data_IF_651278055981
#
_entry.id   IF_651278055981
#
_cell.length_a   1.000
_cell.length_b   1.000
_cell.length_c   1.000
_cell.angle_alpha   90.00
_cell.angle_beta   90.00
_cell.angle_gamma   90.00
#
_symmetry.space_group_name_H-M   'P 1'
#
loop_
_entity.id
_entity.type
_entity.pdbx_description
1 polymer ?
#
# COMPACT_ATOMS: atom_id res chain seq x y z
N UNK A 1 -13.97 -4.76 -21.83
CA UNK A 1 -13.56 -5.48 -20.47
C UNK A 1 -12.88 -6.33 -21.06
N UNK A 2 -11.30 -5.75 -20.18
CA UNK A 2 -10.05 -6.92 -20.61
C UNK A 2 -9.80 -7.51 -19.60
N UNK A 3 -10.09 -7.38 -18.45
CA UNK A 3 -10.10 -8.66 -17.48
C UNK A 3 -8.69 -9.05 -17.04
N UNK A 4 -7.63 -7.66 -16.89
CA UNK A 4 -6.20 -7.74 -16.83
C UNK A 4 -6.01 -6.18 -15.84
N UNK A 5 -5.04 -6.25 -14.83
CA UNK A 5 -4.13 -5.60 -14.43
C UNK A 5 -3.29 -4.64 -15.23
N UNK A 6 -3.85 -3.03 -15.31
CA UNK A 6 -3.23 -2.19 -15.92
C UNK A 6 -2.37 -1.17 -15.17
N UNK A 7 -0.89 -1.25 -15.91
CA UNK A 7 0.22 -0.14 -15.08
C UNK A 7 0.26 1.20 -15.43
N UNK A 8 -0.27 2.53 -14.76
CA UNK A 8 0.09 3.71 -15.14
C UNK A 8 1.48 3.69 -14.93
N UNK A 9 2.30 4.44 -15.80
CA UNK A 9 3.91 4.78 -15.10
C UNK A 9 4.68 5.81 -15.91
N UNK A 10 5.41 6.84 -15.67
CA UNK A 10 6.40 7.76 -16.41
C UNK A 10 6.68 7.22 -17.60
N UNK A 11 6.99 5.76 -17.68
CA UNK A 11 7.94 5.34 -18.44
C UNK A 11 6.79 4.81 -19.65
N UNK A 12 5.47 4.27 -19.76
CA UNK A 12 4.29 3.78 -20.42
C UNK A 12 3.18 4.94 -20.61
N UNK A 13 3.15 5.76 -19.65
CA UNK A 13 1.76 6.72 -19.64
C UNK A 13 2.40 8.03 -19.24
N UNK A 14 3.16 8.53 -20.15
CA UNK A 14 3.80 9.52 -19.23
C UNK A 14 3.03 11.04 -19.53
N UNK A 15 1.87 10.84 -20.41
CA UNK A 15 1.36 11.86 -20.50
C UNK A 15 -0.11 12.01 -19.92
N UNK A 16 -0.54 10.81 -18.77
CA UNK A 16 -1.04 10.54 -17.96
C UNK A 16 -1.85 11.29 -16.90
N UNK A 17 -2.59 12.11 -16.49
CA UNK A 17 -2.65 12.87 -15.12
C UNK A 17 -2.45 11.76 -14.08
N UNK A 18 -1.87 11.97 -12.93
CA UNK A 18 -1.72 11.20 -11.91
C UNK A 18 -3.11 11.45 -11.30
N UNK A 19 -4.05 12.46 -11.08
CA UNK A 19 -4.85 12.43 -10.82
C UNK A 19 -6.02 11.27 -11.32
N UNK A 20 -6.08 11.35 -12.67
CA UNK A 20 -6.78 10.25 -13.42
C UNK A 20 -6.44 8.92 -13.18
N UNK A 21 -5.14 8.41 -12.85
CA UNK A 21 -4.73 7.56 -12.26
C UNK A 21 -4.94 7.00 -11.43
N UNK A 22 -4.88 7.68 -10.13
CA UNK A 22 -5.59 7.39 -8.66
C UNK A 22 -6.95 7.31 -8.91
N UNK A 23 -7.99 8.11 -9.88
CA UNK A 23 -9.58 7.82 -9.93
C UNK A 23 -9.57 6.24 -10.40
N UNK A 24 -8.86 5.81 -11.37
CA UNK A 24 -9.15 4.70 -11.88
C UNK A 24 -8.77 3.52 -10.72
N UNK A 25 -7.54 3.54 -9.83
CA UNK A 25 -7.15 3.08 -9.56
C UNK A 25 -7.78 2.94 -7.81
N UNK A 26 -8.77 3.67 -7.63
CA UNK A 26 -9.55 3.86 -6.53
C UNK A 26 -10.71 3.80 -6.89
N UNK A 27 -11.19 2.87 -7.74
CA UNK A 27 -13.03 3.11 -8.09
C UNK A 27 -13.38 1.83 -7.72
N UNK A 28 -13.60 1.60 -6.08
CA UNK A 28 -14.01 0.51 -5.69
C UNK A 28 -15.37 0.50 -5.75
N UNK A 29 -15.64 -1.26 -6.54
CA UNK A 29 -17.01 -1.80 -6.81
C UNK A 29 -18.34 -1.60 -5.97
N UNK A 30 -19.46 -1.13 -6.50
CA UNK A 30 -20.62 -0.82 -5.70
C UNK A 30 -20.51 0.53 -4.66
N UNK A 31 -19.33 1.42 -4.41
CA UNK A 31 -19.19 2.29 -3.61
C UNK A 31 -18.79 3.85 -4.78
N UNK A 32 -18.28 3.20 -6.07
CA UNK A 32 -17.79 4.16 -7.02
C UNK A 32 -18.62 3.77 -8.20
N UNK A 33 -18.52 4.63 -9.22
CA UNK A 33 -18.78 4.29 -10.55
C UNK A 33 -17.74 3.98 -11.20
N UNK A 34 -17.83 3.04 -11.92
CA UNK A 34 -16.90 2.53 -13.04
C UNK A 34 -16.20 3.59 -14.24
N UNK A 35 -14.75 4.07 -14.00
CA UNK A 35 -14.55 5.17 -15.16
C UNK A 35 -13.98 4.48 -16.16
N UNK A 36 -14.54 5.51 -17.27
CA UNK A 36 -14.29 4.45 -19.08
C UNK A 36 -12.62 5.52 -19.19
N UNK A 37 -11.64 4.73 -19.22
CA UNK A 37 -10.42 5.26 -20.26
C UNK A 37 -9.43 4.29 -21.56
N UNK A 38 -9.81 5.03 -22.78
CA UNK A 38 -9.05 4.71 -23.70
C UNK A 38 -7.84 4.94 -24.18
N UNK A 39 -6.71 5.14 -22.72
CA UNK A 39 -5.47 5.59 -22.86
C UNK A 39 -5.38 7.18 -23.17
N UNK A 40 -5.73 7.80 -23.57
CA UNK A 40 -5.81 9.54 -23.70
C UNK A 40 -6.84 10.21 -23.01
N UNK A 41 -8.50 10.29 -22.44
CA UNK A 41 -9.27 10.78 -22.19
C UNK A 41 -10.46 9.73 -21.26
N UNK A 42 -10.46 10.54 -20.01
CA UNK A 42 -11.70 10.03 -19.49
C UNK A 42 -13.00 10.01 -19.95
N UNK A 43 -13.91 9.27 -19.43
CA UNK A 43 -15.19 8.89 -20.63
C UNK A 43 -15.51 8.16 -21.79
N UNK A 44 -14.33 7.69 -22.17
CA UNK A 44 -14.51 6.87 -23.38
C UNK A 44 -13.49 5.62 -23.24
N UNK A 45 -13.47 4.42 -23.75
CA UNK A 45 -12.97 3.33 -23.46
C UNK A 45 -13.77 1.93 -23.09
N UNK A 46 -12.33 1.66 -22.41
CA UNK A 46 -12.24 0.33 -21.45
C UNK A 46 -12.83 0.78 -20.17
N UNK A 47 -13.95 0.20 -19.26
CA UNK A 47 -14.08 0.19 -18.03
C UNK A 47 -12.84 -0.12 -17.06
N UNK A 48 -12.49 0.59 -16.48
CA UNK A 48 -11.79 0.43 -15.17
C UNK A 48 -12.52 0.35 -13.73
N UNK A 49 -12.12 -0.72 -12.49
CA UNK A 49 -11.91 -0.50 -11.17
C UNK A 49 -11.07 -1.01 -10.53
N UNK A 50 -11.09 -0.63 -8.98
CA UNK A 50 -10.39 -0.50 -7.92
C UNK A 50 -8.97 -1.93 -8.37
N UNK A 51 -7.88 -1.24 -8.23
CA UNK A 51 -6.66 -2.22 -8.62
C UNK A 51 -6.62 -3.27 -7.72
N UNK A 52 -6.94 -2.91 -6.13
CA UNK A 52 -7.13 -4.09 -5.36
C UNK A 52 -7.98 -5.19 -5.64
N UNK A 53 -8.53 -5.67 -6.51
CA UNK A 53 -9.70 -6.57 -7.15
C UNK A 53 -8.86 -7.66 -7.70
N UNK A 54 -7.50 -7.14 -8.75
CA UNK A 54 -6.98 -7.67 -8.73
C UNK A 54 -5.22 -7.90 -8.27
N UNK A 55 -4.52 -6.90 -7.72
CA UNK A 55 -3.36 -7.09 -6.90
C UNK A 55 -3.49 -5.52 -5.90
N UNK A 56 -3.83 -6.13 -4.74
CA UNK A 56 -4.33 -5.20 -3.82
C UNK A 56 -2.72 -4.88 -3.27
N UNK A 57 -1.77 -5.58 -3.28
CA UNK A 57 0.04 -5.77 -2.57
C UNK A 57 0.44 -5.81 -4.06
N UNK A 58 0.88 -4.46 -4.77
CA UNK A 58 1.38 -5.37 -6.40
C UNK A 58 3.47 -4.76 -5.68
N UNK A 59 3.84 -5.56 -4.46
CA UNK A 59 5.09 -5.66 -4.32
C UNK A 59 5.84 -5.51 -5.55
N UNK A 60 5.90 -7.01 -6.41
CA UNK A 60 6.88 -7.28 -7.25
C UNK A 60 6.85 -6.23 -8.54
N UNK A 61 6.01 -5.38 -8.53
CA UNK A 61 5.70 -4.23 -9.71
C UNK A 61 7.33 -3.72 -10.07
N UNK A 62 7.71 -3.72 -8.97
CA UNK A 62 9.21 -2.87 -9.08
C UNK A 62 10.46 -4.07 -8.49
N UNK A 63 10.19 -5.07 -9.11
CA UNK A 63 11.30 -6.39 -9.36
C UNK A 63 11.32 -6.90 -10.64
N UNK A 64 10.79 -5.69 -11.72
CA UNK A 64 11.13 -6.35 -13.11
C UNK A 64 12.43 -5.97 -13.19
N UNK A 65 13.15 -6.56 -14.95
CA UNK A 65 14.48 -6.33 -15.03
C UNK A 65 15.05 -5.12 -15.48
N UNK A 66 14.26 -4.11 -15.55
CA UNK A 66 14.27 -2.74 -15.80
C UNK A 66 14.93 -1.87 -14.50
N UNK A 67 14.57 -3.14 -13.64
CA UNK A 67 15.49 -2.25 -12.43
C UNK A 67 16.63 -3.16 -12.01
N UNK A 68 17.26 -3.75 -12.65
CA UNK A 68 18.45 -4.52 -12.85
C UNK A 68 19.53 -4.19 -13.49
N UNK A 69 19.51 -3.04 -14.32
CA UNK A 69 20.12 -2.93 -15.30
C UNK A 69 21.65 -1.73 -14.35
N UNK A 70 22.73 -1.81 -13.73
CA UNK A 70 23.87 -1.16 -13.13
C UNK A 70 23.07 -0.73 -11.68
N UNK A 71 22.30 -1.79 -11.12
CA UNK A 71 21.64 -2.03 -9.61
C UNK A 71 22.24 -2.76 -8.62
N UNK A 72 23.24 -2.53 -8.05
CA UNK A 72 23.77 -3.24 -7.06
C UNK A 72 22.76 -3.87 -6.20
N UNK A 73 21.74 -3.35 -6.26
CA UNK A 73 20.54 -3.50 -4.91
C UNK A 73 19.54 -4.79 -5.66
N UNK A 74 19.83 -4.95 -6.90
CA UNK A 74 18.86 -5.68 -7.84
C UNK A 74 20.01 -7.19 -7.56
N UNK A 75 19.24 -8.19 -7.00
CA UNK A 75 19.88 -9.48 -6.44
C UNK A 75 18.45 -10.54 -6.81
N UNK A 76 18.74 -11.92 -7.46
CA UNK A 76 18.27 -12.88 -7.24
C UNK A 76 16.48 -12.59 -7.91
N UNK A 77 16.47 -11.98 -8.92
CA UNK A 77 14.86 -11.11 -9.23
C UNK A 77 14.42 -10.27 -8.37
N UNK A 78 15.23 -9.98 -7.02
CA UNK A 78 14.66 -8.70 -6.42
C UNK A 78 15.11 -7.39 -6.21
N UNK A 79 14.25 -6.31 -5.96
CA UNK A 79 14.71 -5.12 -6.23
C UNK A 79 14.88 -4.96 -4.55
N UNK A 80 16.45 -4.35 -3.89
CA UNK A 80 16.15 -4.31 -2.91
C UNK A 80 15.40 -2.63 -2.71
N UNK A 81 15.43 -1.98 -3.45
CA UNK A 81 15.00 -0.27 -2.60
C UNK A 81 13.87 -0.82 -2.80
N UNK A 82 12.88 -1.19 -3.46
CA UNK A 82 11.99 -1.56 -3.32
C UNK A 82 11.10 -1.75 -1.72
N UNK A 83 10.44 -1.26 -0.66
CA UNK A 83 10.33 -0.90 0.34
C UNK A 83 8.30 -0.81 0.41
N UNK A 84 7.47 -1.95 0.75
CA UNK A 84 6.00 -1.96 0.76
C UNK A 84 5.69 -1.34 2.08
N UNK A 85 4.24 -0.85 1.78
CA UNK A 85 3.67 -0.72 3.10
C UNK A 85 1.90 -1.58 2.92
N UNK A 86 1.68 -2.47 3.58
CA UNK A 86 0.42 -3.21 3.46
C UNK A 86 -0.63 -2.97 4.86
N UNK A 87 -1.53 -2.63 4.58
CA UNK A 87 -2.34 -2.59 5.55
C UNK A 87 -3.12 -4.54 5.80
N UNK A 88 -3.37 -4.29 7.12
CA UNK A 88 -3.63 -5.60 7.43
C UNK A 88 -5.08 -5.53 8.72
N UNK A 89 -5.73 -6.23 8.91
CA UNK A 89 -6.67 -7.05 9.29
C UNK A 89 -5.98 -8.12 11.00
N UNK A 90 -5.98 -6.79 11.91
CA UNK A 90 -5.67 -8.16 13.58
C UNK A 90 -6.69 -9.35 13.36
N UNK A 91 -6.15 -10.30 14.19
CA UNK A 91 -6.80 -11.29 13.98
C UNK A 91 -7.94 -11.49 15.08
N UNK A 92 -7.86 -10.47 16.35
CA UNK A 92 -8.46 -10.33 17.20
C UNK A 92 -9.52 -9.05 17.06
N UNK A 93 -9.74 -8.60 16.15
CA UNK A 93 -10.76 -8.03 15.66
C UNK A 93 -11.94 -8.65 15.81
N UNK A 94 -12.93 -8.31 16.86
CA UNK A 94 -14.21 -8.61 17.27
C UNK A 94 -14.99 -8.66 15.54
N UNK A 95 -14.91 -8.55 14.45
CA UNK A 95 -15.77 -8.53 13.54
C UNK A 95 -14.79 -8.42 12.39
N UNK A 96 -13.63 -9.29 12.63
CA UNK A 96 -12.90 -9.50 11.28
C UNK A 96 -13.19 -10.62 10.36
N UNK A 97 -14.13 -9.30 9.58
CA UNK A 97 -14.65 -10.17 8.73
C UNK A 97 -15.83 -10.72 8.55
N UNK A 98 -16.96 -10.47 9.57
CA UNK A 98 -18.03 -11.40 9.95
C UNK A 98 -18.97 -10.28 9.88
N UNK A 99 -19.04 -9.51 9.03
CA UNK A 99 -20.58 -8.56 8.70
C UNK A 99 -21.70 -9.77 8.58
N UNK A 100 -22.73 -9.75 8.88
CA UNK A 100 -23.83 -10.76 9.01
C UNK A 100 -24.57 -10.44 7.30
N UNK A 101 -24.49 -10.95 6.59
CA UNK A 101 -24.67 -11.08 4.64
C UNK A 101 -26.30 -10.71 5.04
N UNK A 102 -27.00 -9.15 5.11
CA UNK A 102 -28.21 -9.22 5.08
C UNK A 102 -28.67 -9.20 3.61
N UNK A 103 -28.36 -8.53 2.70
CA UNK A 103 -28.78 -8.20 1.24
C UNK A 103 -27.55 -8.31 0.27
N UNK A 104 -27.72 -8.28 -1.21
CA UNK A 104 -26.94 -8.85 -1.83
C UNK A 104 -25.81 -7.72 -2.02
N UNK A 105 -25.82 -6.51 -1.49
CA UNK A 105 -24.80 -5.71 -1.51
C UNK A 105 -23.56 -5.66 -0.09
N UNK A 106 -24.63 -6.20 0.44
CA UNK A 106 -23.65 -6.92 1.54
C UNK A 106 -22.50 -8.17 0.90
N UNK A 107 -23.46 -9.05 0.29
CA UNK A 107 -22.94 -9.84 0.16
C UNK A 107 -22.03 -9.67 -0.88
N UNK A 108 -21.83 -8.42 -1.30
CA UNK A 108 -20.80 -8.84 -2.74
C UNK A 108 -19.57 -7.98 -2.00
N UNK A 109 -19.67 -6.94 -1.03
CA UNK A 109 -18.88 -6.25 -0.26
C UNK A 109 -17.95 -7.38 0.51
N UNK A 110 -18.54 -8.60 1.49
CA UNK A 110 -18.44 -9.54 2.19
C UNK A 110 -17.01 -10.20 0.95
N UNK A 111 -17.62 -10.59 -0.23
CA UNK A 111 -16.87 -10.98 -1.22
C UNK A 111 -15.83 -10.52 -1.69
N UNK A 112 -15.85 -8.63 -1.83
CA UNK A 112 -14.81 -8.35 -2.27
C UNK A 112 -13.71 -8.12 -1.20
N UNK A 113 -13.83 -7.80 0.02
CA UNK A 113 -13.27 -8.21 1.18
C UNK A 113 -12.37 -9.90 1.67
N UNK A 114 -13.17 -10.53 0.76
CA UNK A 114 -12.53 -11.73 1.41
C UNK A 114 -11.56 -12.06 0.17
N UNK A 115 -11.55 -11.31 -0.98
CA UNK A 115 -10.81 -11.48 -2.20
C UNK A 115 -9.15 -10.76 -1.85
N UNK A 116 -9.78 -9.79 -0.88
CA UNK A 116 -8.31 -8.43 -0.86
C UNK A 116 -7.68 -9.06 0.36
N UNK A 117 -8.43 -9.84 1.27
CA UNK A 117 -7.25 -10.97 2.19
C UNK A 117 -7.30 -12.25 1.73
N UNK A 118 -7.54 -12.54 0.73
CA UNK A 118 -6.61 -14.21 0.20
C UNK A 118 -5.36 -13.57 -0.31
N UNK A 119 -5.15 -12.64 -0.85
CA UNK A 119 -4.22 -11.89 -1.45
C UNK A 119 -3.16 -11.59 -0.62
N UNK A 120 -3.38 -10.97 0.60
CA UNK A 120 -2.56 -11.19 1.69
C UNK A 120 -2.03 -12.17 2.49
N UNK A 121 -2.50 -13.80 2.45
CA UNK A 121 -2.51 -14.71 2.79
C UNK A 121 -1.38 -15.04 1.95
N UNK A 122 -1.34 -15.15 0.50
CA UNK A 122 -0.10 -15.23 -0.42
C UNK A 122 1.36 -14.77 0.22
N UNK A 123 1.20 -13.53 0.25
CA UNK A 123 2.09 -12.69 0.79
C UNK A 123 2.60 -13.13 2.38
N UNK A 124 2.05 -13.63 2.74
CA UNK A 124 2.69 -14.20 4.67
C UNK A 124 3.52 -15.64 4.43
N UNK A 125 3.27 -16.10 2.84
CA UNK A 125 4.27 -17.52 2.92
C UNK A 125 5.63 -17.34 2.50
N UNK A 126 6.06 -15.49 2.07
CA UNK A 126 7.33 -15.75 1.49
C UNK A 126 7.60 -14.53 2.22
N UNK A 127 8.98 -15.31 3.03
CA UNK A 127 9.79 -14.72 3.90
C UNK A 127 10.75 -13.31 3.51
N UNK A 128 10.35 -13.62 2.48
CA UNK A 128 11.80 -12.42 1.53
C UNK A 128 10.84 -10.98 1.49
N UNK A 129 9.54 -11.35 1.33
CA UNK A 129 8.75 -9.89 1.46
C UNK A 129 8.31 -9.62 2.26
N UNK A 130 8.23 -10.29 2.78
CA UNK A 130 7.99 -9.88 4.91
C UNK A 130 9.38 -9.22 5.26
N UNK A 131 10.43 -9.20 4.72
CA UNK A 131 11.74 -8.58 4.98
C UNK A 131 11.79 -6.92 4.69
N UNK A 132 10.92 -6.84 3.26
CA UNK A 132 10.62 -5.83 2.96
C UNK A 132 9.48 -4.93 2.76
N UNK A 133 8.89 -5.37 3.98
CA UNK A 133 7.69 -5.04 3.76
C UNK A 133 6.40 -4.81 5.31
N UNK A 134 6.54 -3.23 5.49
CA UNK A 134 6.15 -2.52 6.51
C UNK A 134 4.53 -2.68 6.37
N UNK A 135 4.39 -3.84 7.71
CA UNK A 135 2.67 -4.14 8.40
C UNK A 135 2.21 -3.01 9.01
N UNK A 136 1.08 -2.63 8.87
CA UNK A 136 0.16 -1.40 9.66
C UNK A 136 -1.19 -2.18 9.93
N UNK A 137 -1.11 -2.13 10.90
CA UNK A 137 -2.88 -2.29 11.45
C UNK A 137 -3.74 -1.62 10.97
N UNK A 138 -5.10 -1.95 10.67
CA UNK A 138 -6.04 -1.51 9.96
C UNK A 138 -6.93 -1.17 11.40
N UNK A 139 -6.85 -1.61 12.37
CA UNK A 139 -7.07 -0.85 13.73
C UNK A 139 -8.55 -1.61 14.16
N UNK A 140 -9.20 -2.34 13.03
CA UNK A 140 -10.10 -3.29 12.78
C UNK A 140 -11.14 -2.35 12.67
N UNK A 141 -10.71 -0.97 11.52
CA UNK A 141 -11.67 -0.24 10.57
C UNK A 141 -11.41 -1.10 9.35
N UNK A 142 -12.87 -0.87 9.01
CA UNK A 142 -13.18 -1.12 7.81
C UNK A 142 -12.20 -0.59 6.52
N UNK A 143 -12.30 -1.02 5.22
CA UNK A 143 -11.65 -0.21 4.20
C UNK A 143 -12.61 0.49 3.30
N UNK A 144 -13.87 -0.07 3.97
CA UNK A 144 -15.39 0.68 3.51
C UNK A 144 -15.76 2.04 4.17
N UNK A 145 -15.69 1.99 5.15
CA UNK A 145 -15.52 3.20 6.38
C UNK A 145 -15.08 4.39 5.79
N UNK A 146 -16.12 5.27 5.07
CA UNK A 146 -16.12 6.88 4.48
C UNK A 146 -16.71 7.54 5.43
N UNK A 147 -16.50 7.51 6.71
CA UNK A 147 -17.44 7.59 8.05
C UNK A 147 -16.04 8.88 9.14
N UNK A 148 -14.92 8.35 8.99
CA UNK A 148 -13.69 8.43 9.32
C UNK A 148 -12.68 9.75 8.37
N UNK A 149 -13.27 11.09 8.71
CA UNK A 149 -12.49 12.04 8.62
C UNK A 149 -11.51 12.61 9.02
N UNK A 150 -10.14 12.81 7.65
CA UNK A 150 -9.00 13.21 7.44
C UNK A 150 -8.89 14.40 8.21
N UNK A 151 -8.94 14.36 10.11
CA UNK A 151 -8.58 16.00 10.35
C UNK A 151 -8.53 15.86 11.63
N UNK A 152 -7.68 16.79 12.37
CA UNK A 152 -6.73 16.36 13.93
C UNK A 152 -7.68 15.61 15.11
N UNK A 153 -9.39 16.10 14.99
CA UNK A 153 -9.95 16.01 15.75
C UNK A 153 -10.62 14.68 15.83
N UNK A 154 -10.76 13.95 14.45
CA UNK A 154 -11.53 12.39 14.50
C UNK A 154 -10.67 11.65 15.05
N UNK A 155 -10.74 10.98 16.20
CA UNK A 155 -10.11 9.97 16.94
C UNK A 155 -9.75 8.96 16.25
N UNK A 156 -10.82 8.14 15.49
CA UNK A 156 -10.21 7.27 14.52
C UNK A 156 -9.07 7.50 13.17
N UNK A 157 -9.10 8.68 13.23
CA UNK A 157 -8.36 8.85 12.03
C UNK A 157 -6.43 9.17 12.81
N UNK A 158 -6.93 9.73 14.11
CA UNK A 158 -5.78 9.58 14.18
C UNK A 158 -5.17 8.62 15.20
N UNK A 159 -6.26 7.70 15.47
CA UNK A 159 -5.55 6.27 15.66
C UNK A 159 -4.75 5.48 14.50
N UNK A 160 -5.59 5.50 13.54
CA UNK A 160 -5.25 5.06 12.15
C UNK A 160 -3.67 5.58 12.08
N UNK A 161 -3.38 6.40 11.75
CA UNK A 161 -2.26 7.44 11.60
C UNK A 161 -1.21 6.82 12.39
N UNK A 162 -1.43 7.18 14.12
CA UNK A 162 -0.39 6.18 15.23
C UNK A 162 0.08 4.91 14.49
N UNK A 163 -1.27 3.87 14.51
CA UNK A 163 -0.78 2.73 13.94
C UNK A 163 0.56 2.51 13.15
N UNK A 164 -0.07 3.47 11.60
CA UNK A 164 1.36 3.69 10.96
C UNK A 164 2.60 4.02 11.42
N UNK A 165 2.95 4.62 12.15
CA UNK A 165 3.86 5.88 12.94
C UNK A 165 4.80 4.58 13.74
N UNK A 166 3.77 3.30 14.47
CA UNK A 166 4.31 2.72 15.38
C UNK A 166 5.29 1.44 14.43
N UNK A 167 3.92 1.09 13.44
CA UNK A 167 4.71 0.18 12.34
C UNK A 167 6.25 0.51 11.88
N UNK A 168 6.20 1.65 11.51
CA UNK A 168 7.46 2.10 10.60
C UNK A 168 8.92 2.25 11.58
N UNK A 169 8.17 3.02 12.82
CA UNK A 169 9.12 2.71 14.14
C UNK A 169 9.66 1.12 14.35
N UNK A 170 8.67 0.16 14.82
CA UNK A 170 9.30 -1.10 15.01
C UNK A 170 9.73 -1.82 13.76
N UNK A 171 9.99 -1.21 12.50
CA UNK A 171 10.52 -1.66 10.89
C UNK A 171 11.70 -1.56 11.57
N UNK A 172 12.05 -0.01 11.67
CA UNK A 172 13.35 0.66 11.21
C UNK A 172 14.29 0.07 12.54
N UNK A 173 13.82 0.37 13.49
CA UNK A 173 14.37 -0.56 14.75
C UNK A 173 15.14 -2.02 14.45
N UNK A 174 14.28 -2.64 13.98
CA UNK A 174 14.71 -4.54 13.42
C UNK A 174 14.43 -4.01 12.23
N UNK A 175 14.79 -3.59 11.20
CA UNK A 175 15.23 -3.58 9.72
C UNK A 175 16.66 -3.94 9.26
N UNK A 176 17.48 -5.20 8.73
CA UNK A 176 18.42 -5.33 8.54
C UNK A 176 18.62 -5.52 7.27
N UNK A 177 19.23 -4.18 6.42
CA UNK A 177 19.79 -4.29 5.14
C UNK A 177 20.48 -5.58 4.75
N UNK A 178 19.71 -5.97 3.71
CA UNK A 178 20.35 -7.29 2.92
C UNK A 178 22.20 -7.15 3.17
N UNK A 179 22.65 -8.45 2.88
CA UNK A 179 23.87 -8.11 2.75
C UNK A 179 24.89 -7.63 1.35
N UNK A 180 24.16 -6.48 1.26
CA UNK A 180 24.31 -6.11 -0.37
C UNK A 180 25.35 -5.30 0.12
N UNK A 181 26.72 -5.33 -1.22
CA UNK A 181 27.59 -4.91 -1.47
C UNK A 181 27.29 -2.88 -1.02
N UNK A 182 27.12 -2.37 0.04
CA UNK A 182 26.41 -0.62 0.08
C UNK A 182 28.04 -0.19 -0.14
N UNK A 183 27.59 1.05 -0.97
CA UNK A 183 28.94 1.86 -0.95
C UNK A 183 28.89 2.31 0.50
N UNK A 184 30.07 2.56 1.37
CA UNK A 184 29.77 3.29 2.44
C UNK A 184 29.15 5.15 2.86
N UNK A 185 28.83 5.31 1.52
CA UNK A 185 28.18 7.18 1.57
C UNK A 185 26.49 7.00 1.98
N UNK A 186 26.09 5.80 1.22
CA UNK A 186 24.84 5.83 1.23
C UNK A 186 24.04 5.04 2.83
N UNK A 187 24.39 3.90 3.53
CA UNK A 187 24.48 3.51 4.52
C UNK A 187 24.47 4.84 5.89
N UNK A 188 25.24 5.46 5.62
CA UNK A 188 25.27 6.75 6.42
C UNK A 188 24.41 7.81 6.09
N UNK A 189 24.22 8.05 5.03
CA UNK A 189 22.95 9.00 4.54
C UNK A 189 21.79 8.72 4.85
N UNK A 190 21.30 7.28 5.01
CA UNK A 190 19.55 6.50 5.30
C UNK A 190 19.79 6.70 6.90
N UNK A 191 21.00 6.69 7.41
CA UNK A 191 20.49 6.49 9.73
C UNK A 191 20.78 7.98 9.66
N UNK A 192 21.72 8.52 8.82
CA UNK A 192 21.29 10.33 9.75
C UNK A 192 19.93 10.93 9.50
N UNK A 193 19.33 10.55 8.03
CA UNK A 193 17.70 11.11 7.77
C UNK A 193 17.14 10.74 8.73
N UNK A 194 16.99 9.31 9.37
CA UNK A 194 16.73 8.39 10.03
C UNK A 194 16.61 9.06 11.33
N UNK A 195 17.71 9.49 11.61
CA UNK A 195 18.44 10.05 13.25
C UNK A 195 17.42 11.54 13.19
N UNK A 196 17.84 12.52 12.12
CA UNK A 196 16.88 14.06 12.25
C UNK A 196 15.89 13.43 12.38
N UNK A 197 15.06 12.91 11.51
CA UNK A 197 13.48 13.04 11.74
C UNK A 197 12.82 12.82 12.96
N UNK A 198 13.86 11.66 13.81
CA UNK A 198 13.19 11.06 14.95
C UNK A 198 13.63 12.61 16.00
N UNK A 199 14.56 13.05 15.45
CA UNK A 199 15.64 14.12 16.79
C UNK A 199 14.61 15.41 16.51
N UNK A 200 13.91 16.22 15.53
CA UNK A 200 13.25 17.45 15.28
C UNK A 200 11.05 17.04 16.07
N UNK A 201 11.35 15.55 16.01
CA UNK A 201 10.02 15.42 16.20
C UNK A 201 9.60 15.13 17.97
N UNK A 202 10.66 15.11 18.85
CA UNK A 202 11.27 14.95 20.08
C UNK A 202 11.09 16.04 20.56
N UNK A 203 11.71 17.44 19.77
CA UNK A 203 11.28 18.44 20.19
C UNK A 203 10.05 19.32 19.62
N UNK A 204 9.21 19.04 18.80
CA UNK A 204 7.93 19.37 18.89
C UNK A 204 6.74 19.00 20.01
N UNK A 205 7.01 17.76 20.45
CA UNK A 205 6.46 17.27 21.65
C UNK A 205 6.79 17.89 23.21
N UNK A 206 7.92 18.74 23.13
CA UNK A 206 8.21 19.01 24.50
C UNK A 206 7.86 20.38 24.46
N UNK A 207 7.24 21.07 23.76
CA UNK A 207 6.90 22.64 23.46
C UNK A 207 5.47 22.82 23.77
N UNK A 208 4.79 21.75 23.83
CA UNK A 208 3.48 22.05 24.87
C UNK A 208 3.01 21.91 26.17
#
# INVERSE_FOLDING_TARGET
>A
SQHRLEVFSAATTPHMAVADALLLSQSLPLFFAAPQFDGRKLGQGDYYGDGGILSNYPLHLFDGSQYENNNPYYRNGLNWQTLGCRLYTPADCPEAGQRPITNIASYLSNLFETSLESQITAHERRPIDQRRTINVSNCCISTTDFSVAPQPEDPIYQKLVQAGETAVRSFLESYTPPDLVIPAPLSRRIRRQIEHFFHYRNRGQNEQ
#
